data_IF_370462133882
#
_entry.id   IF_370462133882
#
_cell.length_a   1.000
_cell.length_b   1.000
_cell.length_c   1.000
_cell.angle_alpha   90.00
_cell.angle_beta   90.00
_cell.angle_gamma   90.00
#
_symmetry.space_group_name_H-M   'P 1'
#
loop_
_entity.id
_entity.type
_entity.pdbx_description
1 polymer ?
#
# COMPACT_ATOMS: atom_id res chain seq x y z
N UNK A 1 -49.43 28.21 52.39
CA UNK A 1 -48.29 27.57 52.08
C UNK A 1 -48.45 27.54 50.55
N UNK A 2 -47.05 28.45 49.90
CA UNK A 2 -47.27 29.04 48.62
C UNK A 2 -45.78 27.65 48.02
N UNK A 3 -46.58 27.14 47.06
CA UNK A 3 -45.09 26.34 46.28
C UNK A 3 -44.44 26.90 45.23
N UNK A 4 -43.57 27.42 45.78
CA UNK A 4 -42.48 27.93 44.06
C UNK A 4 -42.20 26.68 43.32
N UNK A 5 -42.73 27.27 42.02
CA UNK A 5 -42.11 26.12 40.94
C UNK A 5 -41.00 26.79 40.86
N UNK A 6 -40.11 25.77 40.73
CA UNK A 6 -38.37 25.71 40.44
C UNK A 6 -38.37 25.88 38.96
N UNK A 7 -38.26 27.10 38.25
CA UNK A 7 -37.88 27.26 36.48
C UNK A 7 -36.97 26.31 36.16
N UNK A 8 -37.59 25.68 34.87
CA UNK A 8 -36.57 24.74 34.46
C UNK A 8 -35.35 25.62 33.80
N UNK A 9 -34.17 24.61 34.36
CA UNK A 9 -32.91 25.43 33.44
C UNK A 9 -33.06 25.29 32.29
N UNK A 10 -32.80 26.44 31.47
CA UNK A 10 -32.51 26.75 30.06
C UNK A 10 -31.41 25.70 29.86
N UNK A 11 -31.49 24.77 28.52
CA UNK A 11 -30.68 23.91 28.59
C UNK A 11 -30.11 23.61 27.20
N UNK A 12 -30.40 24.92 26.32
CA UNK A 12 -30.06 25.68 25.15
C UNK A 12 -28.72 26.06 24.57
N UNK A 13 -27.63 25.62 23.77
CA UNK A 13 -26.48 26.71 23.74
C UNK A 13 -26.82 27.74 23.13
N UNK A 14 -25.55 28.53 23.73
CA UNK A 14 -25.47 30.15 23.70
C UNK A 14 -25.41 29.90 22.21
N UNK A 15 -26.05 31.23 21.45
CA UNK A 15 -25.65 30.71 19.54
C UNK A 15 -23.93 31.35 20.09
N UNK A 16 -23.04 30.30 18.63
CA UNK A 16 -21.83 30.70 18.64
C UNK A 16 -21.01 29.73 19.58
N UNK A 17 -21.95 29.34 20.88
CA UNK A 17 -20.77 28.16 21.22
C UNK A 17 -21.18 26.66 21.52
N UNK A 18 -20.31 26.35 21.33
CA UNK A 18 -20.52 24.75 21.27
C UNK A 18 -20.75 24.17 22.64
N UNK A 19 -21.81 22.80 22.64
CA UNK A 19 -21.37 22.26 24.01
C UNK A 19 -20.59 21.35 23.75
N UNK A 20 -19.51 21.38 23.15
CA UNK A 20 -18.37 20.73 23.21
C UNK A 20 -17.31 21.46 22.25
N UNK A 21 -16.69 22.10 23.02
CA UNK A 21 -15.63 23.19 22.61
C UNK A 21 -14.60 22.52 22.09
N UNK A 22 -14.03 21.50 22.42
CA UNK A 22 -13.19 20.53 21.69
C UNK A 22 -12.89 19.57 20.82
N UNK A 23 -14.83 19.64 20.35
CA UNK A 23 -15.36 19.12 19.99
C UNK A 23 -14.90 16.96 20.12
N UNK A 24 -15.35 16.21 19.10
CA UNK A 24 -15.59 15.00 19.10
C UNK A 24 -13.86 14.07 19.51
N UNK A 25 -13.59 13.49 20.20
CA UNK A 25 -12.58 13.03 20.79
C UNK A 25 -11.58 12.79 19.73
N UNK A 26 -10.56 12.99 19.74
CA UNK A 26 -9.42 12.49 18.17
C UNK A 26 -9.20 10.53 17.94
N UNK A 27 -9.59 10.65 16.72
CA UNK A 27 -9.86 8.94 17.09
C UNK A 27 -11.16 8.10 17.44
N UNK A 28 -11.86 8.79 17.43
CA UNK A 28 -13.40 8.12 17.84
C UNK A 28 -13.94 7.79 16.81
N UNK A 29 -14.18 6.09 16.70
CA UNK A 29 -14.98 6.13 15.58
C UNK A 29 -16.62 5.58 15.73
N UNK A 30 -16.95 6.28 14.60
CA UNK A 30 -18.83 6.32 14.64
C UNK A 30 -19.25 5.14 15.36
N UNK A 31 -20.50 5.51 16.10
CA UNK A 31 -21.21 4.33 16.44
C UNK A 31 -21.74 3.52 15.33
N UNK A 32 -21.77 4.45 14.46
CA UNK A 32 -22.44 3.65 12.92
C UNK A 32 -21.18 2.71 12.61
N UNK A 33 -20.31 3.12 12.49
CA UNK A 33 -19.35 2.50 11.86
C UNK A 33 -18.81 1.05 12.72
N UNK A 34 -18.64 1.33 13.88
CA UNK A 34 -18.86 0.39 14.96
C UNK A 34 -19.81 -1.03 15.13
N UNK A 35 -20.65 -0.93 14.43
CA UNK A 35 -22.25 -1.37 14.61
C UNK A 35 -21.72 -2.57 13.08
N UNK A 36 -21.43 -1.34 11.89
CA UNK A 36 -21.41 -2.13 10.63
C UNK A 36 -19.80 -2.75 10.61
N UNK A 37 -18.77 -2.31 11.40
CA UNK A 37 -17.77 -3.46 11.60
C UNK A 37 -18.49 -4.87 12.74
N UNK A 38 -18.95 -4.84 13.23
CA UNK A 38 -19.57 -6.12 13.72
C UNK A 38 -20.69 -6.59 13.33
N UNK A 39 -20.96 -6.26 12.05
CA UNK A 39 -21.90 -6.78 11.41
C UNK A 39 -21.26 -7.85 9.66
N UNK A 40 -20.11 -6.88 9.78
CA UNK A 40 -19.07 -7.73 9.04
C UNK A 40 -18.43 -8.64 9.20
N UNK A 41 -18.17 -8.64 10.80
CA UNK A 41 -16.81 -9.59 11.40
C UNK A 41 -17.53 -11.30 11.34
N UNK A 42 -16.69 -11.86 10.01
CA UNK A 42 -17.08 -13.15 9.74
C UNK A 42 -17.93 -13.40 8.42
N UNK A 43 -18.84 -12.34 7.74
CA UNK A 43 -19.37 -12.19 6.81
C UNK A 43 -18.76 -12.29 5.34
N UNK A 44 -17.36 -11.60 5.51
CA UNK A 44 -16.77 -11.42 3.97
C UNK A 44 -16.89 -13.09 2.75
N UNK A 45 -16.77 -13.59 3.13
CA UNK A 45 -17.24 -15.25 2.38
C UNK A 45 -18.41 -14.99 1.78
N UNK A 46 -19.42 -15.47 2.55
CA UNK A 46 -20.63 -15.39 2.25
C UNK A 46 -21.26 -14.07 1.82
N UNK A 47 -20.92 -12.91 1.77
CA UNK A 47 -20.54 -11.80 0.98
C UNK A 47 -20.38 -11.85 -0.44
N UNK A 48 -19.42 -12.62 -0.42
CA UNK A 48 -18.34 -12.62 -1.73
C UNK A 48 -19.54 -13.71 -2.67
N UNK A 49 -19.27 -15.01 -1.63
CA UNK A 49 -20.13 -15.83 -2.51
C UNK A 49 -21.69 -15.08 -3.31
N UNK A 50 -22.67 -14.97 -2.55
CA UNK A 50 -23.43 -14.10 -2.56
C UNK A 50 -24.03 -13.01 -4.24
N UNK A 51 -22.66 -12.17 -4.27
CA UNK A 51 -21.99 -11.46 -5.01
C UNK A 51 -22.20 -12.18 -6.25
N UNK A 52 -21.00 -12.82 -6.20
CA UNK A 52 -20.60 -14.25 -7.34
C UNK A 52 -21.97 -14.40 -8.23
N UNK A 53 -22.61 -15.18 -6.86
CA UNK A 53 -24.23 -15.55 -7.80
C UNK A 53 -25.17 -14.38 -8.72
N UNK A 54 -25.28 -13.27 -7.76
CA UNK A 54 -25.81 -12.26 -8.48
C UNK A 54 -24.94 -11.77 -9.80
N UNK A 55 -23.96 -11.88 -9.62
CA UNK A 55 -22.94 -11.33 -11.19
C UNK A 55 -23.49 -12.39 -12.30
N UNK A 56 -23.34 -13.84 -12.20
CA UNK A 56 -23.65 -14.88 -12.76
C UNK A 56 -25.31 -14.92 -13.32
N UNK A 57 -26.22 -14.19 -12.42
CA UNK A 57 -27.58 -13.85 -12.54
C UNK A 57 -27.60 -12.76 -13.88
N UNK A 58 -26.87 -11.91 -14.12
CA UNK A 58 -26.55 -10.87 -14.83
C UNK A 58 -27.02 -9.62 -14.65
N UNK A 59 -26.58 -9.06 -12.71
CA UNK A 59 -26.20 -8.29 -12.08
C UNK A 59 -25.19 -7.43 -12.70
N UNK A 60 -24.86 -6.54 -13.85
CA UNK A 60 -24.08 -5.82 -13.99
C UNK A 60 -22.99 -4.79 -12.91
N UNK A 61 -23.73 -4.49 -11.80
CA UNK A 61 -22.97 -3.95 -11.33
C UNK A 61 -22.23 -4.72 -10.12
N UNK A 62 -22.88 -6.17 -9.76
CA UNK A 62 -21.79 -7.35 -8.82
C UNK A 62 -20.86 -7.34 -10.00
N UNK A 63 -21.33 -7.75 -11.11
CA UNK A 63 -20.35 -8.26 -12.45
C UNK A 63 -19.06 -7.28 -11.97
N UNK A 64 -19.57 -5.91 -12.33
CA UNK A 64 -18.83 -4.78 -12.29
C UNK A 64 -17.35 -5.00 -10.88
N UNK A 65 -17.73 -4.67 -10.14
CA UNK A 65 -17.68 -4.92 -9.11
C UNK A 65 -16.41 -5.94 -8.82
N UNK A 66 -17.01 -7.50 -8.90
CA UNK A 66 -16.12 -8.48 -9.11
C UNK A 66 -15.04 -8.15 -10.02
N UNK A 67 -15.82 -7.75 -11.33
CA UNK A 67 -14.44 -7.74 -12.40
C UNK A 67 -13.17 -6.59 -12.35
N UNK A 68 -13.91 -5.56 -11.48
CA UNK A 68 -12.70 -4.41 -10.81
C UNK A 68 -12.29 -5.28 -9.50
N UNK A 69 -12.01 -6.15 -9.51
CA UNK A 69 -11.33 -6.79 -8.47
C UNK A 69 -10.23 -7.63 -8.79
N UNK A 70 -10.95 -8.75 -9.66
CA UNK A 70 -10.22 -10.11 -10.18
C UNK A 70 -10.11 -9.10 -11.65
N UNK A 71 -10.51 -8.66 -12.28
CA UNK A 71 -10.32 -8.11 -13.14
C UNK A 71 -9.65 -6.51 -13.88
N UNK A 72 -9.33 -5.69 -12.36
CA UNK A 72 -8.54 -4.56 -12.53
C UNK A 72 -7.33 -5.04 -12.56
N UNK A 73 -6.70 -4.53 -13.30
CA UNK A 73 -4.96 -4.51 -13.75
C UNK A 73 -4.19 -4.36 -12.71
N UNK A 74 -3.80 -6.26 -12.00
CA UNK A 74 -2.43 -6.51 -11.09
C UNK A 74 -1.68 -5.48 -11.26
N UNK A 75 -1.73 -4.46 -10.65
CA UNK A 75 -0.16 -3.94 -10.60
C UNK A 75 0.52 -4.46 -9.58
N UNK A 76 1.31 -5.43 -10.31
CA UNK A 76 2.01 -6.28 -10.12
C UNK A 76 1.69 -7.59 -10.01
N UNK A 77 1.65 -8.20 -11.43
CA UNK A 77 1.45 -9.88 -11.69
C UNK A 77 2.53 -10.43 -11.35
N UNK A 78 2.85 -11.85 -11.08
CA UNK A 78 3.79 -12.05 -10.70
C UNK A 78 4.67 -12.10 -11.81
N UNK A 79 5.61 -11.35 -12.16
CA UNK A 79 6.49 -11.21 -12.97
C UNK A 79 7.66 -12.63 -13.28
N UNK A 80 7.56 -13.08 -13.82
CA UNK A 80 9.15 -14.00 -14.29
C UNK A 80 9.84 -13.64 -15.77
N UNK A 81 10.92 -13.43 -15.04
CA UNK A 81 12.00 -13.20 -16.41
C UNK A 81 12.94 -13.83 -16.51
N UNK A 82 13.72 -14.24 -16.99
CA UNK A 82 14.85 -14.36 -16.73
C UNK A 82 16.17 -13.50 -16.87
N UNK A 83 17.16 -13.54 -15.84
CA UNK A 83 18.13 -12.27 -15.49
C UNK A 83 19.38 -13.21 -15.20
N UNK A 84 20.53 -13.04 -15.30
CA UNK A 84 21.69 -13.48 -15.51
C UNK A 84 22.47 -12.98 -14.14
N UNK A 85 23.13 -13.64 -13.54
CA UNK A 85 23.64 -13.63 -11.84
C UNK A 85 24.41 -12.17 -11.95
N UNK A 86 24.17 -11.65 -10.72
CA UNK A 86 24.56 -10.27 -10.71
C UNK A 86 25.28 -10.20 -9.38
N UNK A 87 26.39 -10.40 -9.50
CA UNK A 87 27.54 -10.45 -8.20
C UNK A 87 28.18 -9.28 -7.97
N UNK A 88 28.77 -8.62 -9.31
CA UNK A 88 29.50 -7.43 -9.02
C UNK A 88 29.28 -5.99 -9.89
N UNK A 89 29.37 -4.92 -9.56
CA UNK A 89 28.91 -3.66 -10.44
C UNK A 89 29.56 -3.71 -12.31
N UNK A 90 29.87 -4.54 -12.33
CA UNK A 90 30.10 -5.11 -13.83
C UNK A 90 29.69 -6.25 -14.82
N UNK A 91 28.59 -6.72 -13.65
CA UNK A 91 27.62 -7.63 -14.26
C UNK A 91 26.27 -6.69 -15.00
N UNK A 92 26.06 -5.91 -13.96
CA UNK A 92 24.85 -5.03 -14.61
C UNK A 92 24.42 -4.77 -15.59
N UNK A 93 25.86 -3.96 -16.93
CA UNK A 93 25.10 -4.15 -17.98
C UNK A 93 24.24 -4.85 -18.64
N UNK A 94 25.18 -5.99 -18.48
CA UNK A 94 24.44 -7.71 -19.22
C UNK A 94 22.91 -7.97 -18.82
N UNK A 95 22.61 -7.61 -17.03
CA UNK A 95 21.32 -7.82 -16.45
C UNK A 95 20.77 -6.64 -16.99
N UNK A 96 20.99 -5.48 -17.33
CA UNK A 96 20.07 -4.77 -17.67
C UNK A 96 19.49 -4.61 -19.66
N UNK A 97 20.78 -5.36 -20.09
CA UNK A 97 20.54 -5.63 -21.54
C UNK A 97 19.67 -6.66 -21.68
N UNK A 98 19.64 -7.82 -20.61
CA UNK A 98 18.67 -8.96 -20.76
C UNK A 98 16.99 -8.67 -20.64
N UNK A 99 17.12 -7.54 -19.68
CA UNK A 99 15.59 -6.85 -19.50
C UNK A 99 14.96 -5.82 -20.41
N UNK A 100 15.87 -5.49 -20.89
CA UNK A 100 15.99 -4.24 -22.25
C UNK A 100 15.33 -4.94 -23.60
N UNK A 101 16.02 -6.69 -23.63
CA UNK A 101 15.81 -7.44 -24.70
C UNK A 101 14.50 -7.92 -24.31
N UNK A 102 14.15 -8.32 -23.15
CA UNK A 102 12.54 -9.10 -22.74
C UNK A 102 11.44 -8.08 -23.48
N UNK A 103 11.97 -7.21 -23.00
CA UNK A 103 10.99 -5.51 -23.19
C UNK A 103 10.69 -5.56 -24.55
N UNK A 104 11.61 -5.45 -25.35
CA UNK A 104 11.56 -5.59 -26.89
C UNK A 104 10.96 -7.14 -27.02
N UNK A 105 11.01 -7.97 -26.83
CA UNK A 105 10.25 -9.23 -27.60
C UNK A 105 8.64 -9.37 -26.94
N UNK A 106 8.68 -8.21 -26.22
CA UNK A 106 7.27 -8.57 -25.66
C UNK A 106 7.04 -9.29 -24.49
N UNK A 107 7.91 -9.80 -23.74
CA UNK A 107 7.94 -10.99 -22.84
C UNK A 107 7.79 -10.41 -21.65
N UNK A 108 7.66 -9.29 -21.10
CA UNK A 108 7.85 -8.15 -20.28
C UNK A 108 7.40 -6.98 -20.49
N UNK A 109 5.87 -6.16 -19.96
CA UNK A 109 5.83 -4.69 -20.33
C UNK A 109 6.82 -3.84 -20.02
N UNK A 110 6.67 -2.12 -20.87
CA UNK A 110 7.77 -1.67 -20.35
C UNK A 110 8.09 -1.33 -18.97
N UNK A 111 6.83 -1.09 -18.50
CA UNK A 111 6.57 -0.76 -17.07
C UNK A 111 7.26 -1.49 -15.77
N UNK A 112 6.91 -3.42 -16.20
CA UNK A 112 7.17 -4.03 -15.13
C UNK A 112 9.41 -4.01 -15.89
N UNK A 113 9.98 -3.92 -16.80
CA UNK A 113 11.51 -3.56 -17.53
C UNK A 113 11.52 -2.52 -16.41
N UNK A 114 11.09 -1.53 -15.84
CA UNK A 114 11.61 -0.15 -15.74
C UNK A 114 11.45 -0.58 -14.24
N UNK A 115 10.50 -1.20 -13.67
CA UNK A 115 10.88 -1.74 -11.93
C UNK A 115 12.04 -2.43 -11.91
N UNK A 116 12.26 -3.42 -12.99
CA UNK A 116 13.70 -4.68 -12.40
C UNK A 116 14.78 -3.72 -12.72
N UNK A 117 14.64 -2.68 -13.66
CA UNK A 117 15.85 -2.06 -13.81
C UNK A 117 16.12 -1.38 -12.39
N UNK A 118 14.92 -0.66 -11.61
CA UNK A 118 15.13 0.28 -10.81
C UNK A 118 15.55 -0.86 -9.50
N UNK A 119 15.22 -2.19 -9.29
CA UNK A 119 15.69 -2.49 -8.74
C UNK A 119 17.16 -3.27 -8.69
N UNK A 120 17.47 -3.37 -10.35
CA UNK A 120 19.17 -3.49 -10.50
C UNK A 120 19.74 -2.12 -10.25
N UNK A 121 19.57 -1.15 -9.91
CA UNK A 121 20.14 0.11 -9.90
C UNK A 121 19.97 -0.28 -7.87
N UNK A 122 19.40 -0.25 -7.24
CA UNK A 122 19.39 -0.65 -5.93
C UNK A 122 20.41 -1.65 -5.35
N UNK A 123 20.56 -2.70 -5.71
CA UNK A 123 21.89 -3.44 -5.79
C UNK A 123 22.83 -3.20 -6.11
N UNK A 124 23.15 -2.26 -7.41
CA UNK A 124 24.24 -1.98 -7.72
C UNK A 124 24.35 -0.98 -6.82
N UNK A 125 24.35 -0.05 -5.82
CA UNK A 125 24.53 0.70 -4.87
C UNK A 125 24.91 0.17 -3.61
N UNK A 126 24.08 -0.90 -3.16
CA UNK A 126 24.72 -1.53 -2.32
C UNK A 126 26.05 -2.17 -2.69
N UNK A 127 26.28 -2.76 -3.62
CA UNK A 127 27.61 -3.72 -4.15
C UNK A 127 28.50 -2.54 -3.90
N UNK A 128 28.26 -1.13 -4.28
CA UNK A 128 29.27 -0.26 -4.67
C UNK A 128 29.50 0.22 -3.13
N UNK A 129 28.79 0.28 -2.10
CA UNK A 129 28.61 0.57 -0.94
C UNK A 129 29.69 -0.14 0.09
N UNK A 130 29.36 -0.98 0.00
CA UNK A 130 30.25 -2.59 0.04
C UNK A 130 31.79 -2.80 -0.37
N UNK A 131 32.33 -2.63 -1.48
CA UNK A 131 33.09 -2.09 -1.69
C UNK A 131 34.13 -1.31 -1.40
N UNK A 132 33.05 0.11 -1.76
CA UNK A 132 34.02 1.17 -1.14
C UNK A 132 34.26 1.15 0.68
N UNK A 133 33.75 0.99 1.24
CA UNK A 133 33.45 0.63 2.47
C UNK A 133 34.52 -0.12 2.87
N UNK A 134 34.85 -1.20 2.34
CA UNK A 134 35.92 -2.14 2.71
C UNK A 134 37.52 -1.55 2.07
N UNK A 135 37.33 -0.91 1.10
CA UNK A 135 38.48 -0.21 0.64
C UNK A 135 38.79 0.74 1.00
N UNK A 136 38.49 2.14 1.95
CA UNK A 136 38.00 3.04 2.46
C UNK A 136 39.10 2.48 3.82
N UNK A 137 38.17 1.48 4.51
CA UNK A 137 39.11 0.26 5.66
C UNK A 137 40.52 -0.02 5.80
N UNK A 138 40.83 -0.71 4.60
CA UNK A 138 41.92 -1.40 3.66
C UNK A 138 42.84 0.16 3.66
N UNK A 139 42.24 1.31 3.46
CA UNK A 139 43.70 2.52 3.20
C UNK A 139 43.89 3.04 4.79
N UNK A 140 42.65 3.39 5.48
CA UNK A 140 43.00 3.64 6.93
C UNK A 140 43.72 3.24 7.79
N UNK A 141 43.58 1.66 7.54
CA UNK A 141 44.67 0.39 8.07
C UNK A 141 46.05 0.46 7.71
N UNK A 142 46.45 1.00 6.66
CA UNK A 142 48.05 1.37 5.70
C UNK A 142 48.60 2.59 6.42
N UNK A 143 47.41 3.60 6.36
CA UNK A 143 47.78 5.09 6.92
C UNK A 143 48.21 4.51 8.25
N UNK A 144 47.45 3.92 9.29
CA UNK A 144 47.55 4.24 10.71
C UNK A 144 48.95 3.16 11.04
N UNK A 145 49.01 2.18 10.13
CA UNK A 145 50.63 1.57 10.40
C UNK A 145 51.72 2.11 9.75
N UNK A 146 51.81 3.44 9.89
CA UNK A 146 53.05 4.57 9.20
C UNK A 146 52.77 5.28 10.05
#
# INVERSE_FOLDING_TARGET
MTTEKEQSKDTRFKRGRSGNPGGRRAGSRSKALVALDALGEGEAEAIVVAMVEKAKGGDATAARTILDRVWPARKGARLTFDLPEVKTAEDLPDAVAAVTRQVAEGEISPDEGATVVTLLEAHRKAIETSELSARVAALEERMTKK
#
